data_IF_781448339145
#
_entry.id   IF_781448339145
#
_cell.length_a   1.000
_cell.length_b   1.000
_cell.length_c   1.000
_cell.angle_alpha   90.00
_cell.angle_beta   90.00
_cell.angle_gamma   90.00
#
_symmetry.space_group_name_H-M   'P 1'
#
loop_
_entity.id
_entity.type
_entity.pdbx_description
1 polymer ?
2 non-polymer ?
3 non-polymer ?
4 non-polymer ?
5 water ?
#
# COMPACT_ATOMS: atom_id res chain seq x y z
N UNK A 16 7.58 6.65 13.09
CA UNK A 16 6.24 6.44 12.42
C UNK A 16 5.83 5.00 12.22
N UNK A 17 6.68 4.04 12.59
CA UNK A 17 6.27 2.66 12.43
C UNK A 17 6.55 2.07 11.06
N UNK A 18 6.08 0.85 10.88
CA UNK A 18 6.35 0.07 9.66
C UNK A 18 5.10 -0.62 9.17
N UNK A 19 5.07 -0.93 7.87
CA UNK A 19 3.90 -1.50 7.22
C UNK A 19 4.35 -2.62 6.31
N UNK A 20 3.73 -3.78 6.47
CA UNK A 20 4.09 -4.96 5.67
C UNK A 20 3.05 -5.12 4.57
N UNK A 21 3.51 -5.14 3.31
CA UNK A 21 2.56 -5.18 2.18
C UNK A 21 3.08 -6.20 1.16
N UNK A 22 2.17 -6.83 0.42
CA UNK A 22 2.60 -7.77 -0.62
C UNK A 22 1.90 -7.37 -1.90
N UNK A 23 2.60 -7.42 -3.04
CA UNK A 23 1.97 -7.02 -4.31
C UNK A 23 2.32 -8.06 -5.36
N UNK A 24 1.44 -8.23 -6.34
CA UNK A 24 1.65 -9.18 -7.46
C UNK A 24 1.07 -8.54 -8.72
N UNK A 25 1.90 -8.40 -9.77
CA UNK A 25 1.45 -7.81 -11.03
C UNK A 25 1.13 -8.96 -12.01
N UNK A 26 -0.15 -9.08 -12.33
CA UNK A 26 -0.67 -10.07 -13.28
C UNK A 26 -0.49 -9.41 -14.68
N UNK A 27 0.75 -9.45 -15.22
CA UNK A 27 1.06 -8.71 -16.45
C UNK A 27 0.18 -9.02 -17.68
N UNK A 28 -0.21 -10.29 -17.86
CA UNK A 28 -1.04 -10.66 -19.04
C UNK A 28 -2.50 -10.23 -18.88
N UNK A 29 -2.91 -9.90 -17.66
CA UNK A 29 -4.33 -9.46 -17.46
C UNK A 29 -4.52 -8.04 -16.90
N UNK A 30 -3.44 -7.29 -16.80
CA UNK A 30 -3.53 -5.91 -16.32
C UNK A 30 -4.30 -5.80 -15.01
N UNK A 31 -3.96 -6.63 -14.03
CA UNK A 31 -4.49 -6.41 -12.67
C UNK A 31 -3.31 -6.40 -11.76
N UNK A 32 -3.47 -5.76 -10.60
CA UNK A 32 -2.39 -5.72 -9.63
C UNK A 32 -3.07 -6.09 -8.34
N UNK A 33 -2.55 -7.08 -7.64
CA UNK A 33 -3.16 -7.43 -6.37
C UNK A 33 -2.29 -6.88 -5.26
N UNK A 34 -2.92 -6.28 -4.26
CA UNK A 34 -2.19 -5.61 -3.19
C UNK A 34 -2.76 -6.16 -1.89
N UNK A 35 -1.89 -6.64 -1.02
CA UNK A 35 -2.33 -7.14 0.28
C UNK A 35 -1.74 -6.22 1.34
N UNK A 36 -2.61 -5.66 2.15
CA UNK A 36 -2.14 -4.92 3.34
C UNK A 36 -2.13 -5.96 4.48
N UNK A 37 -0.93 -6.27 4.98
CA UNK A 37 -0.79 -7.41 5.86
C UNK A 37 -0.86 -6.93 7.31
N UNK A 38 0.11 -6.12 7.74
CA UNK A 38 0.23 -5.75 9.18
C UNK A 38 0.96 -4.43 9.29
N UNK A 39 0.73 -3.71 10.37
CA UNK A 39 1.60 -2.58 10.72
C UNK A 39 2.18 -2.88 12.11
N UNK A 40 3.33 -2.29 12.43
CA UNK A 40 3.90 -2.41 13.76
C UNK A 40 4.67 -1.15 14.13
N UNK A 41 4.91 -1.00 15.44
CA UNK A 41 5.62 0.12 16.04
C UNK A 41 4.98 1.45 15.69
N UNK A 42 3.65 1.47 15.61
CA UNK A 42 2.93 2.72 15.35
C UNK A 42 3.03 3.64 16.57
N UNK A 43 3.23 4.95 16.34
CA UNK A 43 3.42 5.98 17.37
C UNK A 43 2.52 5.89 18.61
N UNK A 50 -3.38 5.02 22.56
CA UNK A 50 -3.16 4.15 21.39
C UNK A 50 -4.10 4.47 20.22
N UNK A 51 -3.61 4.25 19.02
CA UNK A 51 -4.36 4.61 17.85
C UNK A 51 -5.29 3.44 17.48
N UNK A 52 -6.24 3.73 16.59
CA UNK A 52 -7.18 2.74 16.04
C UNK A 52 -6.92 2.71 14.56
N UNK A 53 -5.86 2.01 14.12
CA UNK A 53 -5.42 2.12 12.72
C UNK A 53 -6.28 1.43 11.67
N UNK A 54 -6.37 2.05 10.51
CA UNK A 54 -6.80 1.38 9.27
C UNK A 54 -5.89 1.88 8.17
N UNK A 55 -5.96 1.25 7.00
CA UNK A 55 -5.09 1.66 5.93
C UNK A 55 -5.92 1.95 4.69
N UNK A 56 -5.63 3.09 4.08
CA UNK A 56 -6.24 3.48 2.84
C UNK A 56 -5.20 3.31 1.75
N UNK A 57 -5.64 2.79 0.61
CA UNK A 57 -4.75 2.48 -0.50
C UNK A 57 -5.27 3.25 -1.74
N UNK A 58 -4.47 4.15 -2.29
CA UNK A 58 -4.86 4.92 -3.48
C UNK A 58 -4.00 4.45 -4.64
N UNK A 59 -4.59 4.30 -5.83
CA UNK A 59 -3.85 3.90 -7.02
C UNK A 59 -3.86 5.09 -7.97
N UNK A 60 -2.67 5.45 -8.49
CA UNK A 60 -2.51 6.63 -9.36
C UNK A 60 -2.02 6.17 -10.71
N UNK A 61 -2.59 6.75 -11.76
CA UNK A 61 -2.00 6.65 -13.12
C UNK A 61 -1.44 8.02 -13.49
N UNK A 62 -0.12 8.13 -13.52
CA UNK A 62 0.55 9.42 -13.53
C UNK A 62 0.10 10.14 -12.24
N UNK A 63 -0.59 11.27 -12.37
CA UNK A 63 -0.93 11.96 -11.12
C UNK A 63 -2.41 11.94 -10.85
N UNK A 64 -3.13 11.10 -11.58
CA UNK A 64 -4.57 11.03 -11.40
C UNK A 64 -4.91 9.79 -10.56
N UNK A 65 -5.65 9.96 -9.47
CA UNK A 65 -6.12 8.80 -8.71
C UNK A 65 -7.17 8.05 -9.53
N UNK A 66 -6.91 6.78 -9.80
CA UNK A 66 -7.88 6.03 -10.58
C UNK A 66 -8.64 4.98 -9.73
N UNK A 67 -8.20 4.71 -8.51
CA UNK A 67 -8.94 3.77 -7.66
C UNK A 67 -8.55 3.99 -6.23
N UNK A 68 -9.41 3.56 -5.29
CA UNK A 68 -9.08 3.66 -3.87
C UNK A 68 -9.71 2.47 -3.12
N UNK A 69 -9.07 2.03 -2.03
CA UNK A 69 -9.56 0.93 -1.19
C UNK A 69 -9.26 1.30 0.23
N UNK A 70 -9.92 0.66 1.18
CA UNK A 70 -9.53 0.82 2.57
C UNK A 70 -9.81 -0.42 3.36
N UNK A 71 -9.00 -0.65 4.40
CA UNK A 71 -9.18 -1.79 5.27
C UNK A 71 -10.14 -1.45 6.36
N UNK A 72 -10.50 -2.48 7.11
CA UNK A 72 -11.23 -2.33 8.38
C UNK A 72 -10.30 -1.73 9.40
N UNK A 73 -10.89 -1.22 10.46
CA UNK A 73 -10.01 -0.63 11.47
C UNK A 73 -9.76 -1.61 12.62
N UNK A 74 -8.51 -1.59 13.08
CA UNK A 74 -8.13 -2.34 14.28
C UNK A 74 -8.12 -1.37 15.47
N UNK A 75 -8.76 -1.72 16.59
CA UNK A 75 -8.93 -0.76 17.71
C UNK A 75 -7.76 -0.72 18.72
N UNK A 76 -7.34 0.50 19.08
CA UNK A 76 -6.43 0.78 20.20
C UNK A 76 -5.18 -0.13 20.29
N UNK A 77 -4.26 0.05 19.33
CA UNK A 77 -3.09 -0.82 19.21
C UNK A 77 -1.94 -0.24 18.30
N UNK A 78 -0.67 -0.39 18.73
CA UNK A 78 0.48 0.07 17.92
C UNK A 78 0.92 -1.00 16.88
N UNK A 79 0.25 -2.16 16.92
CA UNK A 79 0.46 -3.31 15.98
C UNK A 79 -0.86 -4.04 15.64
N UNK A 80 -1.09 -4.24 14.35
CA UNK A 80 -2.41 -4.54 13.82
C UNK A 80 -2.22 -5.48 12.66
N UNK A 81 -2.93 -6.62 12.66
CA UNK A 81 -2.95 -7.53 11.53
C UNK A 81 -4.19 -7.17 10.70
N UNK A 82 -3.99 -6.76 9.44
CA UNK A 82 -5.12 -6.39 8.58
C UNK A 82 -5.49 -7.55 7.66
N UNK A 83 -4.49 -8.15 7.01
CA UNK A 83 -4.68 -9.24 6.03
C UNK A 83 -5.79 -8.94 5.01
N UNK A 84 -5.67 -7.83 4.30
CA UNK A 84 -6.76 -7.46 3.39
C UNK A 84 -6.18 -7.47 2.00
N UNK A 85 -6.71 -8.32 1.13
CA UNK A 85 -6.28 -8.34 -0.28
C UNK A 85 -7.25 -7.51 -1.12
N UNK A 86 -6.66 -6.67 -1.99
CA UNK A 86 -7.42 -5.89 -2.96
C UNK A 86 -6.94 -6.19 -4.35
N UNK A 87 -7.87 -6.08 -5.29
CA UNK A 87 -7.53 -6.28 -6.71
C UNK A 87 -7.74 -4.94 -7.43
N UNK A 88 -6.68 -4.46 -8.12
CA UNK A 88 -6.79 -3.22 -8.93
C UNK A 88 -6.74 -3.54 -10.39
N UNK A 89 -7.63 -2.95 -11.16
CA UNK A 89 -7.50 -2.92 -12.65
C UNK A 89 -6.44 -1.91 -13.10
N UNK A 90 -5.58 -2.29 -14.03
CA UNK A 90 -4.54 -1.41 -14.51
C UNK A 90 -4.98 -1.06 -15.92
N UNK A 91 -5.25 0.22 -16.17
CA UNK A 91 -5.82 0.63 -17.47
C UNK A 91 -4.78 0.80 -18.57
N UNK A 92 -3.55 0.37 -18.35
CA UNK A 92 -2.51 0.52 -19.37
C UNK A 92 -1.73 -0.78 -19.42
N UNK A 93 -0.80 -0.86 -20.37
CA UNK A 93 -0.12 -2.11 -20.67
C UNK A 93 1.08 -2.41 -19.78
N UNK A 94 1.43 -1.48 -18.91
CA UNK A 94 2.52 -1.70 -17.97
C UNK A 94 2.29 -0.86 -16.72
N UNK A 95 3.19 -1.05 -15.74
CA UNK A 95 3.18 -0.33 -14.48
C UNK A 95 4.07 0.94 -14.47
N UNK A 96 4.61 1.29 -15.63
CA UNK A 96 5.55 2.40 -15.75
C UNK A 96 5.07 3.71 -15.09
N UNK A 97 3.80 4.08 -15.33
CA UNK A 97 3.21 5.32 -14.75
C UNK A 97 2.23 5.06 -13.62
N UNK A 98 2.24 3.85 -13.09
CA UNK A 98 1.33 3.51 -12.01
C UNK A 98 2.06 3.66 -10.68
N UNK A 99 1.39 4.20 -9.67
CA UNK A 99 1.97 4.17 -8.35
C UNK A 99 0.87 3.85 -7.34
N UNK A 100 1.26 3.39 -6.15
CA UNK A 100 0.31 2.97 -5.10
C UNK A 100 0.70 3.73 -3.83
N UNK A 101 -0.29 4.32 -3.17
CA UNK A 101 -0.04 5.13 -2.00
C UNK A 101 -0.76 4.44 -0.87
N UNK A 102 -0.06 4.15 0.22
CA UNK A 102 -0.65 3.57 1.43
C UNK A 102 -0.64 4.63 2.53
N UNK A 103 -1.79 4.80 3.18
CA UNK A 103 -1.93 5.74 4.29
C UNK A 103 -2.43 4.95 5.49
N UNK A 104 -1.66 5.00 6.58
CA UNK A 104 -2.08 4.47 7.85
C UNK A 104 -2.69 5.65 8.65
N UNK A 105 -3.97 5.51 8.99
CA UNK A 105 -4.79 6.56 9.59
C UNK A 105 -5.32 6.08 10.90
N UNK A 106 -5.60 7.03 11.80
CA UNK A 106 -6.16 6.68 13.09
C UNK A 106 -7.64 7.04 13.00
N UNK A 107 -8.50 6.04 13.18
CA UNK A 107 -9.94 6.28 13.17
C UNK A 107 -10.36 6.97 14.45
N UNK A 108 -10.98 8.14 14.33
CA UNK A 108 -11.36 8.89 15.52
C UNK A 108 -12.72 9.51 15.25
N UNK A 109 -13.71 9.19 16.05
CA UNK A 109 -15.04 9.78 15.86
C UNK A 109 -15.02 11.26 16.20
N UNK A 110 -15.64 12.10 15.37
CA UNK A 110 -15.88 13.50 15.79
C UNK A 110 -14.78 14.48 15.34
N UNK A 111 -13.82 13.97 14.57
CA UNK A 111 -12.70 14.76 13.98
C UNK A 111 -12.13 14.12 12.75
N UNK A 112 -11.39 14.87 11.93
CA UNK A 112 -10.77 14.25 10.75
C UNK A 112 -9.72 13.24 11.20
N UNK A 113 -9.71 12.04 10.60
CA UNK A 113 -8.79 10.97 10.98
C UNK A 113 -7.36 11.39 10.60
N UNK A 114 -6.43 11.26 11.52
CA UNK A 114 -5.06 11.74 11.30
C UNK A 114 -4.26 10.71 10.55
N UNK A 115 -3.37 11.17 9.67
CA UNK A 115 -2.49 10.24 8.94
C UNK A 115 -1.36 9.93 9.89
N UNK A 116 -1.17 8.65 10.22
CA UNK A 116 -0.13 8.21 11.13
C UNK A 116 1.18 8.05 10.34
N UNK A 117 1.06 7.56 9.12
CA UNK A 117 2.23 7.41 8.26
C UNK A 117 1.84 7.13 6.84
N UNK A 118 2.81 7.30 5.95
CA UNK A 118 2.52 7.11 4.54
C UNK A 118 3.64 6.32 3.87
N UNK A 119 3.28 5.60 2.82
CA UNK A 119 4.23 4.79 2.05
C UNK A 119 3.84 4.88 0.59
N UNK A 120 4.79 5.18 -0.28
CA UNK A 120 4.52 5.21 -1.71
C UNK A 120 5.39 4.19 -2.47
N UNK A 121 4.78 3.42 -3.38
CA UNK A 121 5.55 2.54 -4.25
C UNK A 121 5.31 2.97 -5.67
N UNK A 122 6.38 3.10 -6.46
CA UNK A 122 6.24 3.55 -7.83
C UNK A 122 7.60 3.65 -8.47
N UNK A 123 7.64 3.97 -9.77
CA UNK A 123 8.90 3.84 -10.51
C UNK A 123 9.92 4.88 -10.05
N UNK A 124 9.44 6.03 -9.60
CA UNK A 124 10.34 7.08 -9.15
C UNK A 124 10.36 7.23 -7.64
N UNK A 125 9.69 6.34 -6.91
CA UNK A 125 9.69 6.38 -5.45
C UNK A 125 11.11 6.21 -4.88
N UNK A 126 11.36 6.95 -3.80
CA UNK A 126 12.71 7.25 -3.29
C UNK A 126 13.67 6.11 -2.86
N UNK A 127 13.17 5.05 -2.22
CA UNK A 127 14.07 3.93 -1.89
C UNK A 127 13.37 2.58 -1.74
N UNK A 128 12.96 2.31 -0.50
CA UNK A 128 12.17 1.15 -0.11
C UNK A 128 11.12 0.86 -1.19
N UNK A 129 10.26 1.87 -1.38
CA UNK A 129 9.09 1.83 -2.28
C UNK A 129 9.56 1.58 -3.70
N UNK A 130 10.59 2.34 -4.11
CA UNK A 130 11.34 2.09 -5.34
C UNK A 130 11.78 0.65 -5.63
N UNK A 131 12.49 0.03 -4.69
CA UNK A 131 13.04 -1.34 -4.94
C UNK A 131 11.94 -2.40 -4.98
N UNK A 132 10.92 -2.21 -4.14
CA UNK A 132 9.81 -3.16 -4.08
C UNK A 132 9.06 -3.09 -5.43
N UNK A 133 8.79 -1.86 -5.90
CA UNK A 133 8.14 -1.69 -7.21
C UNK A 133 8.96 -2.27 -8.38
N UNK A 134 10.27 -2.05 -8.37
CA UNK A 134 11.14 -2.65 -9.41
C UNK A 134 11.00 -4.19 -9.47
N UNK A 135 10.93 -4.80 -8.29
CA UNK A 135 10.90 -6.25 -8.16
C UNK A 135 9.55 -6.77 -8.71
N UNK A 136 8.46 -6.06 -8.35
CA UNK A 136 7.07 -6.24 -8.84
C UNK A 136 6.95 -6.23 -10.41
N UNK A 137 7.68 -5.29 -11.02
CA UNK A 137 7.76 -5.17 -12.46
C UNK A 137 8.71 -6.19 -13.06
N UNK A 138 9.78 -6.51 -12.35
CA UNK A 138 10.75 -7.52 -12.85
C UNK A 138 10.21 -8.96 -12.77
N UNK A 139 9.29 -9.22 -11.81
CA UNK A 139 8.77 -10.55 -11.58
C UNK A 139 7.25 -10.62 -11.65
N UNK A 140 6.67 -10.42 -12.84
CA UNK A 140 5.22 -10.45 -12.94
C UNK A 140 4.71 -11.83 -12.55
N UNK A 141 3.54 -11.87 -11.90
CA UNK A 141 2.90 -13.10 -11.37
C UNK A 141 3.52 -13.66 -10.10
N UNK A 142 4.56 -13.03 -9.55
CA UNK A 142 5.07 -13.47 -8.27
C UNK A 142 4.53 -12.51 -7.18
N UNK A 143 3.98 -13.04 -6.10
CA UNK A 143 3.56 -12.15 -5.01
C UNK A 143 4.82 -11.88 -4.24
N UNK A 144 5.10 -10.62 -3.96
CA UNK A 144 6.31 -10.28 -3.22
C UNK A 144 5.88 -9.42 -2.03
N UNK A 145 6.40 -9.76 -0.84
CA UNK A 145 6.06 -9.07 0.46
C UNK A 145 7.29 -8.40 1.04
N UNK A 146 7.15 -7.15 1.55
CA UNK A 146 8.28 -6.46 2.18
C UNK A 146 7.72 -5.55 3.27
N UNK A 147 8.52 -5.42 4.32
CA UNK A 147 8.33 -4.38 5.36
C UNK A 147 8.90 -3.06 4.87
N UNK A 148 8.18 -1.95 5.13
CA UNK A 148 8.65 -0.63 4.77
C UNK A 148 8.49 0.29 5.97
N UNK A 149 9.45 1.18 6.18
CA UNK A 149 9.26 2.29 7.17
C UNK A 149 8.23 3.27 6.61
N UNK A 150 7.37 3.78 7.49
CA UNK A 150 6.39 4.78 7.12
C UNK A 150 7.01 6.18 7.21
N UNK A 151 6.58 7.07 6.33
CA UNK A 151 6.97 8.48 6.37
C UNK A 151 5.84 9.35 6.87
N UNK A 152 6.17 10.62 7.14
CA UNK A 152 5.17 11.63 7.44
C UNK A 152 4.19 11.77 6.27
N UNK A 153 2.90 11.87 6.57
CA UNK A 153 1.89 12.16 5.55
C UNK A 153 0.76 13.07 6.05
X LIG B 1 -8.50 6.80 17.64
X LIG C 1 2.71 -5.53 -20.90
X LIG D 1 1.85 15.12 8.70
X LIG E 1 -9.66 -0.93 -9.53
X LIG F 1 -12.98 10.76 12.10
X LIG G 1 -7.14 -13.05 8.59
X LIG H 1 11.20 -7.10 4.38
X LIG I 1 -9.46 7.84 4.72
X LIG J 1 -10.80 -5.23 -4.23
X LIG K 1 -6.97 9.74 0.58
X LIG L 1 -11.50 9.60 -0.79
X LIG M 1 10.98 -5.52 14.66
X LIG N 1 -10.97 7.05 -7.27
X LIG O 1 5.79 -3.09 -15.87
#
# INVERSE_FOLDING_TARGET
GSPGISGGGGGIPSGRGELLVSLCYQSTTNTLTVVVLKARHLPKSDVSGLSDPYVKVNLYHAKKRISKKKTHVKKCTPNAVFNELFVFDIPCESLEEISVEFLVLDSERGSRNEVIGRLVLGATAEGSGGGHWKEICDFPRRQIAKWHMLCDG
CA CA
CA CA
CA CA
NA NA
NA NA
CL CL
CL CL
CL CL
CL CL
CL CL
CL CL
CL CL
CL CL
CL CL
#
